data_IF_086666886578
#
_entry.id   IF_086666886578
#
_cell.length_a   1.000
_cell.length_b   1.000
_cell.length_c   1.000
_cell.angle_alpha   90.00
_cell.angle_beta   90.00
_cell.angle_gamma   90.00
#
_symmetry.space_group_name_H-M   'P 1'
#
loop_
_entity.id
_entity.type
_entity.pdbx_description
1 polymer ?
#
# COMPACT_ATOMS: atom_id res chain seq x y z
N UNK A 1 -3.49 32.60 -26.93
CA UNK A 1 -1.64 32.28 -26.72
C UNK A 1 -1.21 33.88 -26.05
N UNK A 2 -0.81 32.71 -24.88
CA UNK A 2 -0.16 33.89 -23.61
C UNK A 2 0.79 34.02 -24.05
N UNK A 3 1.84 34.08 -24.47
CA UNK A 3 3.04 34.86 -25.19
C UNK A 3 4.25 34.10 -24.02
N UNK A 4 4.09 33.31 -22.69
CA UNK A 4 4.94 33.07 -21.76
C UNK A 4 5.84 32.63 -22.33
N UNK A 5 7.41 33.29 -22.07
CA UNK A 5 8.77 32.36 -22.27
C UNK A 5 8.68 30.84 -22.12
N UNK A 6 9.42 30.14 -22.81
CA UNK A 6 9.92 29.30 -22.31
C UNK A 6 11.09 28.76 -22.86
N UNK A 7 11.59 27.92 -22.14
CA UNK A 7 13.00 27.05 -22.53
C UNK A 7 12.97 25.63 -22.89
N UNK A 8 13.16 25.75 -24.43
CA UNK A 8 13.43 24.18 -25.50
C UNK A 8 14.72 23.97 -24.43
N UNK A 9 14.60 22.25 -23.89
CA UNK A 9 15.74 21.39 -23.67
C UNK A 9 15.37 20.52 -24.77
N UNK A 10 16.87 20.30 -25.52
CA UNK A 10 17.07 18.95 -26.61
C UNK A 10 17.51 17.67 -25.84
N UNK A 11 17.36 16.94 -25.59
CA UNK A 11 18.00 15.64 -25.23
C UNK A 11 18.34 14.89 -26.80
N UNK A 12 19.30 14.11 -26.65
CA UNK A 12 19.82 13.36 -27.12
C UNK A 12 19.72 11.65 -26.60
N UNK A 13 19.55 10.41 -26.95
CA UNK A 13 19.02 9.44 -26.67
C UNK A 13 20.10 8.54 -27.59
N UNK A 14 20.42 7.33 -27.24
CA UNK A 14 21.56 6.01 -27.63
C UNK A 14 20.47 5.34 -28.72
N UNK A 15 19.45 5.43 -27.72
CA UNK A 15 18.26 4.20 -28.16
C UNK A 15 16.72 4.35 -27.96
N UNK A 16 15.97 3.80 -28.23
CA UNK A 16 14.16 4.12 -27.95
C UNK A 16 13.94 3.93 -26.67
N UNK A 17 14.67 2.84 -26.07
CA UNK A 17 14.59 2.38 -24.62
C UNK A 17 14.63 3.33 -23.76
N UNK A 18 16.34 3.94 -23.95
CA UNK A 18 16.60 5.21 -23.03
C UNK A 18 15.71 6.30 -23.23
N UNK A 19 15.38 6.58 -24.21
CA UNK A 19 14.38 7.47 -24.34
C UNK A 19 12.57 7.75 -23.77
N UNK A 20 12.55 6.61 -23.76
CA UNK A 20 11.20 5.71 -22.98
C UNK A 20 11.25 5.56 -21.92
N UNK A 21 12.42 5.58 -21.37
CA UNK A 21 12.95 5.13 -19.94
C UNK A 21 12.98 6.62 -18.88
N UNK A 22 13.87 7.55 -19.84
CA UNK A 22 13.50 9.21 -19.21
C UNK A 22 12.34 9.63 -19.67
N UNK A 23 11.16 9.70 -20.22
CA UNK A 23 10.18 9.63 -19.86
C UNK A 23 9.23 9.61 -19.04
N UNK A 24 9.55 7.98 -19.26
CA UNK A 24 9.04 7.35 -17.61
C UNK A 24 9.23 7.76 -16.28
N UNK A 25 10.65 8.01 -16.15
CA UNK A 25 11.45 8.82 -14.90
C UNK A 25 10.47 9.97 -14.52
N UNK A 26 10.72 10.65 -16.18
CA UNK A 26 10.01 12.20 -15.93
C UNK A 26 8.28 12.20 -15.37
N UNK A 27 7.52 10.72 -15.57
CA UNK A 27 6.00 10.77 -15.51
C UNK A 27 6.06 10.36 -13.96
N UNK A 28 6.90 9.65 -13.38
CA UNK A 28 7.21 9.42 -11.78
C UNK A 28 7.17 10.86 -10.78
N UNK A 29 8.55 10.98 -11.37
CA UNK A 29 8.35 12.46 -10.62
C UNK A 29 6.89 13.54 -10.28
N UNK A 30 6.37 13.33 -11.31
CA UNK A 30 5.00 14.53 -11.47
C UNK A 30 3.67 13.96 -11.02
N UNK A 31 3.75 12.29 -11.07
CA UNK A 31 2.24 12.28 -10.43
C UNK A 31 2.57 10.78 -9.41
N UNK A 32 1.48 10.87 -8.39
CA UNK A 32 1.44 9.93 -7.48
C UNK A 32 0.86 8.63 -8.03
N UNK A 33 1.76 7.87 -8.52
CA UNK A 33 1.20 7.11 -9.28
C UNK A 33 1.43 5.57 -8.37
N UNK A 34 0.09 5.05 -8.16
CA UNK A 34 0.18 3.64 -8.02
C UNK A 34 0.62 2.28 -8.00
N UNK A 35 1.07 1.33 -7.60
CA UNK A 35 1.96 0.06 -8.06
C UNK A 35 1.17 -0.48 -9.62
N UNK A 36 0.04 -0.16 -9.72
CA UNK A 36 -1.30 -1.16 -10.87
C UNK A 36 -0.13 0.08 -11.72
N UNK A 37 -0.50 1.00 -11.99
CA UNK A 37 -0.58 1.88 -12.75
C UNK A 37 1.29 2.30 -12.74
N UNK A 38 1.97 2.18 -12.53
CA UNK A 38 3.73 1.44 -12.51
C UNK A 38 3.91 0.44 -13.31
N UNK A 39 3.08 -0.27 -12.74
CA UNK A 39 3.20 -1.82 -13.84
C UNK A 39 2.53 -1.78 -14.95
N UNK A 40 1.44 -0.72 -15.46
CA UNK A 40 0.94 -0.82 -16.68
C UNK A 40 1.45 0.02 -17.34
N UNK A 41 2.78 1.25 -16.76
CA UNK A 41 3.50 1.60 -17.62
C UNK A 41 4.56 1.26 -18.03
N UNK A 42 5.38 0.50 -17.45
CA UNK A 42 6.16 -0.62 -17.12
C UNK A 42 6.02 -1.49 -18.70
N UNK A 43 4.97 -2.17 -18.59
CA UNK A 43 4.69 -2.86 -19.63
C UNK A 43 5.04 -2.33 -21.16
N UNK A 44 4.56 -1.09 -21.41
CA UNK A 44 4.99 -0.22 -22.67
C UNK A 44 6.49 -0.41 -23.01
N UNK A 45 7.61 -0.93 -22.23
CA UNK A 45 8.64 -1.33 -22.15
C UNK A 45 8.69 -2.36 -22.50
N UNK A 46 8.08 -3.23 -22.41
CA UNK A 46 8.25 -4.75 -22.75
C UNK A 46 8.74 -5.05 -24.04
N UNK A 47 8.07 -5.10 -25.37
CA UNK A 47 8.63 -4.95 -26.45
C UNK A 47 9.93 -4.46 -26.81
N UNK A 48 10.62 -3.42 -26.48
CA UNK A 48 12.02 -3.35 -26.45
C UNK A 48 13.08 -4.22 -25.81
N UNK A 49 12.54 -4.17 -24.27
CA UNK A 49 13.54 -5.17 -23.25
C UNK A 49 13.53 -6.54 -24.20
N UNK A 50 12.43 -6.85 -24.63
CA UNK A 50 11.93 -8.37 -25.89
C UNK A 50 13.01 -8.44 -26.84
N UNK A 51 13.16 -7.51 -27.27
CA UNK A 51 14.10 -7.16 -28.62
C UNK A 51 15.53 -7.17 -28.47
N UNK A 52 15.51 -6.49 -26.91
CA UNK A 52 16.78 -6.63 -26.47
C UNK A 52 17.78 -7.66 -26.32
N UNK A 53 16.59 -8.40 -25.32
CA UNK A 53 16.59 -9.71 -24.90
C UNK A 53 17.18 -10.96 -26.08
N UNK A 54 16.65 -10.48 -27.08
CA UNK A 54 16.41 -11.36 -28.46
C UNK A 54 17.47 -11.33 -28.97
N UNK A 55 17.81 -9.85 -29.19
CA UNK A 55 19.57 -9.32 -29.98
C UNK A 55 20.53 -10.23 -29.65
N UNK A 56 20.67 -10.31 -27.88
CA UNK A 56 21.83 -10.81 -27.08
C UNK A 56 21.74 -12.34 -27.63
N UNK A 57 20.73 -12.73 -27.32
CA UNK A 57 20.52 -14.31 -27.66
C UNK A 57 20.98 -14.25 -28.92
N UNK A 58 20.57 -14.17 -30.29
CA UNK A 58 21.08 -14.08 -31.60
C UNK A 58 22.80 -13.53 -31.75
N UNK A 59 23.59 -12.72 -30.82
CA UNK A 59 24.63 -12.38 -30.95
C UNK A 59 25.53 -13.80 -30.34
N UNK A 60 24.77 -14.09 -29.46
CA UNK A 60 25.44 -14.94 -28.22
C UNK A 60 25.46 -16.70 -29.61
N UNK A 61 24.54 -17.09 -30.00
CA UNK A 61 24.40 -18.00 -31.02
C UNK A 61 25.22 -18.09 -31.86
N UNK A 62 25.78 -16.32 -33.18
CA UNK A 62 26.13 -16.48 -34.18
C UNK A 62 27.90 -16.31 -33.29
N UNK A 63 28.01 -16.40 -32.47
CA UNK A 63 29.75 -16.49 -31.88
C UNK A 63 30.11 -17.34 -31.52
N UNK A 64 29.13 -18.69 -31.77
CA UNK A 64 29.35 -20.43 -31.40
C UNK A 64 29.95 -21.45 -32.92
N UNK A 65 30.75 -20.39 -33.77
CA UNK A 65 31.69 -21.66 -34.08
C UNK A 65 32.32 -22.37 -33.58
N UNK A 66 32.63 -23.82 -34.06
CA UNK A 66 33.72 -24.49 -33.54
C UNK A 66 34.51 -24.30 -34.28
N UNK A 67 35.43 -23.59 -34.11
CA UNK A 67 36.80 -23.68 -34.63
C UNK A 67 37.85 -24.70 -33.59
N UNK A 68 38.52 -25.61 -34.34
CA UNK A 68 39.40 -26.67 -34.15
C UNK A 68 40.65 -26.04 -32.98
N UNK A 69 40.76 -24.74 -32.83
CA UNK A 69 41.68 -24.01 -32.02
C UNK A 69 40.82 -23.31 -30.90
N UNK A 70 40.81 -23.71 -29.91
CA UNK A 70 40.59 -23.19 -28.41
C UNK A 70 40.72 -22.17 -28.08
N UNK A 71 39.73 -21.01 -28.10
CA UNK A 71 39.53 -19.99 -27.21
C UNK A 71 38.67 -19.32 -27.98
N UNK A 72 37.27 -19.64 -28.18
CA UNK A 72 35.92 -18.65 -28.35
C UNK A 72 35.93 -17.44 -27.59
N UNK A 73 36.18 -16.18 -27.21
CA UNK A 73 35.55 -15.81 -26.48
C UNK A 73 34.63 -14.68 -26.71
N UNK A 74 33.49 -15.55 -26.34
CA UNK A 74 31.87 -15.36 -26.14
C UNK A 74 32.17 -13.98 -25.82
N UNK A 75 31.30 -12.90 -26.53
CA UNK A 75 31.27 -11.83 -26.03
C UNK A 75 29.97 -12.40 -24.90
N UNK A 76 30.43 -12.07 -23.15
CA UNK A 76 29.73 -12.21 -22.18
C UNK A 76 28.13 -11.06 -22.17
N UNK A 77 27.62 -10.91 -23.55
CA UNK A 77 26.10 -10.27 -22.83
C UNK A 77 25.70 -10.98 -21.72
N UNK A 78 25.61 -10.02 -20.51
CA UNK A 78 24.47 -10.88 -19.68
C UNK A 78 23.03 -11.08 -20.10
N UNK A 79 22.41 -12.25 -19.47
CA UNK A 79 20.71 -12.57 -20.00
C UNK A 79 20.55 -11.69 -19.55
N UNK A 80 19.13 -11.19 -20.15
CA UNK A 80 18.62 -10.46 -20.27
C UNK A 80 17.10 -10.86 -19.17
N UNK A 81 16.99 -10.28 -18.32
CA UNK A 81 15.61 -11.14 -17.51
C UNK A 81 14.65 -9.73 -18.02
N UNK A 82 13.70 -10.13 -18.32
CA UNK A 82 12.24 -8.70 -18.87
C UNK A 82 11.76 -8.51 -17.84
N UNK A 83 11.38 -9.85 -16.57
CA UNK A 83 10.89 -9.31 -15.50
C UNK A 83 11.37 -8.48 -14.78
N UNK A 84 12.59 -8.61 -14.38
CA UNK A 84 13.80 -7.96 -13.96
C UNK A 84 14.18 -6.43 -14.15
N UNK A 85 13.72 -6.63 -15.59
CA UNK A 85 14.09 -5.21 -16.53
C UNK A 85 12.97 -4.15 -16.07
N UNK A 86 11.47 -4.79 -16.36
CA UNK A 86 10.70 -4.31 -16.14
C UNK A 86 10.34 -3.79 -14.59
N UNK A 87 10.27 -4.56 -13.68
CA UNK A 87 10.87 -4.52 -12.03
C UNK A 87 10.98 -3.28 -11.82
N UNK A 88 12.75 -3.06 -12.19
CA UNK A 88 13.62 -2.45 -11.91
C UNK A 88 12.88 -0.69 -12.59
N UNK A 89 12.90 -0.77 -13.80
CA UNK A 89 12.21 0.62 -14.70
C UNK A 89 11.60 1.21 -13.40
N UNK A 90 10.88 0.96 -12.99
CA UNK A 90 9.37 1.60 -12.50
C UNK A 90 9.77 1.27 -10.44
N UNK A 91 10.83 0.70 -10.09
CA UNK A 91 10.67 -0.07 -8.61
C UNK A 91 10.25 -0.32 -7.94
N UNK A 92 9.46 -1.38 -8.82
CA UNK A 92 8.29 -2.42 -8.03
C UNK A 92 9.24 -3.75 -8.17
N UNK A 93 8.97 -4.49 -7.03
CA UNK A 93 9.17 -6.04 -6.97
C UNK A 93 9.02 -6.89 -7.89
N UNK A 94 10.06 -7.77 -8.22
CA UNK A 94 9.91 -8.80 -9.61
C UNK A 94 8.87 -9.41 -9.42
N UNK A 95 8.32 -9.98 -7.75
CA UNK A 95 6.98 -11.10 -8.21
C UNK A 95 5.95 -9.95 -7.97
N UNK A 96 5.93 -8.79 -7.87
CA UNK A 96 5.15 -7.77 -8.13
C UNK A 96 4.37 -7.59 -9.92
N UNK A 97 5.65 -7.47 -9.90
CA UNK A 97 5.88 -7.28 -11.92
C UNK A 97 5.55 -8.25 -12.90
N UNK A 98 5.96 -9.60 -12.17
CA UNK A 98 5.28 -10.68 -12.62
C UNK A 98 3.43 -11.48 -11.90
N UNK A 99 2.96 -10.88 -11.28
CA UNK A 99 1.45 -10.35 -11.18
C UNK A 99 0.98 -9.52 -12.06
N UNK A 100 1.35 -8.40 -12.20
CA UNK A 100 0.86 -7.37 -13.33
C UNK A 100 0.97 -8.13 -14.83
N UNK A 101 2.29 -8.43 -15.15
CA UNK A 101 2.19 -9.58 -16.37
C UNK A 101 0.82 -9.93 -16.92
N UNK A 102 1.35 -10.93 -16.02
CA UNK A 102 -0.33 -12.25 -15.77
C UNK A 102 -1.48 -11.44 -15.50
N UNK A 103 -2.00 -10.83 -14.74
CA UNK A 103 -3.16 -9.83 -15.02
C UNK A 103 -3.24 -9.18 -16.44
N UNK A 104 -2.62 -8.61 -16.86
CA UNK A 104 -2.31 -7.75 -18.39
C UNK A 104 -2.53 -8.72 -19.04
N UNK A 105 -2.09 -9.96 -19.62
CA UNK A 105 -2.38 -11.10 -19.86
C UNK A 105 -3.19 -11.74 -20.29
N UNK A 106 -4.02 -12.24 -19.14
CA UNK A 106 -4.85 -13.22 -18.79
C UNK A 106 -6.14 -12.92 -18.08
N UNK A 107 -5.89 -11.45 -17.51
CA UNK A 107 -7.44 -11.34 -16.80
C UNK A 107 -8.39 -10.79 -17.43
N UNK A 108 -9.40 -11.26 -17.19
CA UNK A 108 -10.74 -10.50 -17.67
C UNK A 108 -10.87 -8.96 -18.03
N UNK A 109 -11.62 -8.50 -18.23
CA UNK A 109 -12.11 -6.41 -18.66
C UNK A 109 -12.26 -5.92 -17.25
N UNK A 110 -13.06 -7.32 -16.29
CA UNK A 110 -13.52 -6.70 -15.12
C UNK A 110 -12.47 -6.39 -14.20
N UNK A 111 -11.94 -7.79 -14.33
CA UNK A 111 -10.52 -7.25 -12.83
C UNK A 111 -9.96 -6.31 -13.47
N UNK A 112 -9.24 -5.92 -14.54
CA UNK A 112 -8.66 -4.85 -15.07
C UNK A 112 -9.48 -3.53 -14.55
N UNK A 113 -10.21 -3.23 -14.93
CA UNK A 113 -11.27 -2.12 -14.37
C UNK A 113 -11.23 -1.86 -12.92
N UNK A 114 -11.48 -2.84 -12.31
CA UNK A 114 -11.70 -2.56 -11.04
C UNK A 114 -9.99 -2.40 -10.07
N UNK A 115 -8.85 -2.89 -10.89
CA UNK A 115 -7.88 -2.89 -10.54
C UNK A 115 -7.66 -0.80 -10.94
N UNK A 116 -7.86 -0.54 -11.90
CA UNK A 116 -8.21 1.02 -12.54
C UNK A 116 -9.23 1.58 -11.48
N UNK A 117 -9.98 1.08 -10.68
CA UNK A 117 -10.78 1.75 -9.75
C UNK A 117 -9.96 1.94 -8.48
N UNK A 118 -8.96 1.35 -8.40
CA UNK A 118 -8.60 0.75 -7.14
C UNK A 118 -9.38 -0.06 -5.87
N UNK A 119 -9.97 -0.65 -6.74
CA UNK A 119 -11.46 -1.46 -5.90
C UNK A 119 -10.99 -2.73 -5.51
N UNK A 120 -9.22 -2.86 -5.94
CA UNK A 120 -9.00 -4.52 -6.38
C UNK A 120 -7.37 -4.12 -5.85
N UNK A 121 -6.63 -4.73 -4.69
CA UNK A 121 -4.66 -4.78 -4.89
C UNK A 121 -4.24 -5.67 -5.99
N UNK A 122 -3.06 -5.38 -6.46
CA UNK A 122 -2.62 -6.51 -7.65
C UNK A 122 -3.04 -7.83 -6.83
N UNK A 123 -2.62 -8.19 -5.74
CA UNK A 123 -3.10 -9.38 -5.37
C UNK A 123 -4.45 -10.01 -5.46
N UNK A 124 -5.50 -9.32 -5.18
CA UNK A 124 -6.31 -10.18 -5.06
C UNK A 124 -7.38 -10.32 -6.87
N UNK A 125 -6.25 -9.17 -7.77
CA UNK A 125 -6.58 -9.22 -9.42
C UNK A 125 -6.02 -10.06 -9.64
N UNK A 126 -5.01 -10.77 -9.33
CA UNK A 126 -3.83 -11.67 -9.29
C UNK A 126 -4.49 -13.26 -9.01
N UNK A 127 -5.28 -13.22 -7.64
CA UNK A 127 -6.02 -14.58 -7.68
C UNK A 127 -7.17 -14.68 -8.09
N UNK A 128 -8.14 -13.69 -8.64
CA UNK A 128 -9.21 -13.74 -9.39
C UNK A 128 -8.99 -14.07 -10.59
N UNK A 129 -7.95 -13.82 -11.49
CA UNK A 129 -7.17 -13.89 -13.00
C UNK A 129 -7.28 -15.05 -12.80
N UNK A 130 -5.90 -16.12 -11.66
CA UNK A 130 -6.00 -17.44 -11.65
C UNK A 130 -7.09 -18.51 -11.41
N UNK A 131 -8.08 -17.79 -11.17
CA UNK A 131 -9.32 -18.58 -10.09
C UNK A 131 -9.96 -18.87 -11.85
N UNK A 132 -9.96 -18.01 -12.42
CA UNK A 132 -11.01 -17.71 -13.73
C UNK A 132 -10.34 -18.75 -14.52
N UNK A 133 -8.71 -18.24 -15.07
CA UNK A 133 -8.03 -18.59 -16.30
C UNK A 133 -8.40 -20.15 -16.67
N UNK A 134 -8.83 -20.65 -15.77
CA UNK A 134 -9.47 -22.31 -15.96
C UNK A 134 -10.37 -22.76 -16.35
N UNK A 135 -11.57 -21.56 -16.56
CA UNK A 135 -13.15 -21.65 -16.62
C UNK A 135 -13.04 -21.64 -18.45
N UNK A 136 -13.88 -22.45 -18.93
CA UNK A 136 -14.50 -21.84 -20.53
C UNK A 136 -14.48 -20.82 -20.86
N UNK A 137 -13.74 -19.93 -21.97
CA UNK A 137 -13.40 -17.92 -22.22
C UNK A 137 -15.13 -17.62 -21.84
N UNK A 138 -16.19 -18.23 -22.55
CA UNK A 138 -17.47 -17.73 -22.52
C UNK A 138 -18.23 -17.21 -21.03
N UNK A 139 -17.51 -18.14 -20.13
CA UNK A 139 -17.40 -18.17 -18.52
C UNK A 139 -16.60 -17.02 -17.86
N UNK A 140 -15.57 -16.52 -18.07
CA UNK A 140 -14.54 -16.05 -17.44
C UNK A 140 -14.84 -14.71 -17.13
N UNK A 141 -15.84 -13.68 -17.93
CA UNK A 141 -16.18 -12.33 -17.81
C UNK A 141 -17.04 -12.47 -16.82
N UNK A 142 -18.26 -13.05 -16.46
CA UNK A 142 -19.00 -13.56 -15.73
C UNK A 142 -18.80 -13.95 -14.05
N UNK A 143 -17.77 -14.83 -14.35
CA UNK A 143 -17.24 -15.25 -13.25
C UNK A 143 -16.01 -14.13 -11.93
N UNK A 144 -15.34 -13.42 -13.08
CA UNK A 144 -14.97 -12.45 -12.97
C UNK A 144 -15.24 -11.30 -12.14
N UNK A 145 -16.70 -10.85 -12.56
CA UNK A 145 -17.73 -10.02 -12.16
C UNK A 145 -18.04 -10.12 -10.66
N UNK A 146 -18.74 -11.81 -10.36
CA UNK A 146 -18.82 -12.19 -9.56
C UNK A 146 -18.10 -12.20 -8.57
N UNK A 147 -16.62 -12.31 -8.63
CA UNK A 147 -15.45 -13.04 -8.00
C UNK A 147 -14.66 -11.04 -7.38
N UNK A 148 -15.00 -9.95 -8.63
CA UNK A 148 -14.72 -9.24 -8.04
C UNK A 148 -15.65 -8.30 -7.17
N UNK A 149 -16.74 -8.25 -7.35
CA UNK A 149 -18.20 -8.19 -6.23
C UNK A 149 -18.05 -8.40 -4.75
N UNK A 150 -17.72 -9.96 -4.96
CA UNK A 150 -17.28 -10.66 -3.31
C UNK A 150 -16.19 -10.14 -2.92
N UNK A 151 -14.72 -9.62 -3.88
CA UNK A 151 -14.06 -8.90 -2.99
C UNK A 151 -14.03 -8.29 -2.56
N UNK A 152 -15.22 -6.76 -3.29
CA UNK A 152 -15.60 -5.50 -2.86
C UNK A 152 -16.23 -6.08 -1.33
N UNK A 153 -17.55 -6.66 -1.40
CA UNK A 153 -17.87 -7.19 -0.26
C UNK A 153 -17.32 -7.60 1.16
N UNK A 154 -16.29 -7.93 1.23
CA UNK A 154 -15.59 -8.49 2.05
C UNK A 154 -14.68 -7.59 2.62
N UNK A 155 -14.09 -6.96 1.73
CA UNK A 155 -13.35 -5.20 1.81
C UNK A 155 -14.30 -4.61 2.77
N UNK A 156 -15.46 -4.23 2.55
CA UNK A 156 -15.97 -3.43 3.24
C UNK A 156 -16.57 -4.09 4.61
N UNK A 157 -16.89 -5.43 4.69
CA UNK A 157 -17.01 -6.22 5.65
C UNK A 157 -15.70 -6.06 7.11
N UNK A 158 -14.52 -6.36 6.31
CA UNK A 158 -13.53 -6.05 6.71
C UNK A 158 -13.36 -4.40 7.16
N UNK A 159 -13.47 -3.18 6.72
CA UNK A 159 -13.24 -2.28 7.36
C UNK A 159 -14.02 -1.74 8.54
N UNK A 160 -15.63 -2.02 8.20
CA UNK A 160 -16.68 -2.70 9.59
C UNK A 160 -16.40 -2.67 10.53
N UNK A 161 -15.79 -4.16 10.71
CA UNK A 161 -15.60 -4.77 11.70
C UNK A 161 -14.16 -4.44 12.41
N UNK A 162 -13.13 -3.80 11.61
CA UNK A 162 -12.13 -2.77 11.82
C UNK A 162 -12.30 -1.55 12.36
N UNK A 163 -13.41 -1.34 12.59
CA UNK A 163 -13.72 -0.04 12.79
C UNK A 163 -14.63 0.12 14.32
N UNK A 164 -15.87 -1.10 14.53
CA UNK A 164 -16.34 -1.90 15.50
C UNK A 164 -15.24 -2.17 16.53
N UNK A 165 -13.89 -2.74 16.01
CA UNK A 165 -12.69 -2.92 17.33
C UNK A 165 -12.11 -1.95 17.59
N UNK A 166 -11.94 -0.93 16.63
CA UNK A 166 -11.50 0.66 17.16
C UNK A 166 -13.15 0.77 18.19
N UNK A 167 -13.58 1.23 17.84
CA UNK A 167 -14.69 1.81 18.58
C UNK A 167 -14.87 1.29 20.33
N UNK A 168 -14.77 -0.15 20.13
CA UNK A 168 -14.91 -0.89 21.32
C UNK A 168 -13.82 -0.76 22.48
N UNK A 169 -11.96 -1.00 21.89
CA UNK A 169 -10.88 -0.43 22.03
C UNK A 169 -11.52 0.95 23.34
N UNK A 170 -11.84 1.71 22.35
CA UNK A 170 -11.69 3.26 22.72
C UNK A 170 -12.68 3.39 23.66
N UNK A 171 -14.29 2.93 23.67
CA UNK A 171 -15.18 2.25 24.94
C UNK A 171 -14.56 1.65 25.81
N UNK A 172 -13.43 0.34 25.93
CA UNK A 172 -13.08 -0.27 26.86
C UNK A 172 -11.92 0.55 27.82
N UNK A 173 -11.61 1.30 27.26
CA UNK A 173 -10.47 2.51 27.82
C UNK A 173 -11.24 3.42 28.74
N UNK A 174 -12.59 4.26 28.48
CA UNK A 174 -13.36 4.90 28.52
C UNK A 174 -13.97 4.05 30.18
N UNK A 175 -14.55 2.91 30.13
CA UNK A 175 -15.28 2.13 30.92
C UNK A 175 -14.44 1.73 32.21
N UNK A 176 -13.36 1.13 31.87
CA UNK A 176 -12.05 0.92 32.62
C UNK A 176 -11.36 2.14 33.56
N UNK A 177 -11.36 3.54 32.74
CA UNK A 177 -10.74 4.17 33.92
C UNK A 177 -11.87 4.88 34.66
N UNK A 178 -12.98 4.62 34.33
CA UNK A 178 -14.14 5.01 35.51
C UNK A 178 -14.33 4.29 35.82
N UNK A 179 -14.29 2.64 35.80
CA UNK A 179 -14.53 2.23 37.01
C UNK A 179 -13.83 1.86 37.88
N UNK A 180 -11.98 2.46 37.58
CA UNK A 180 -11.05 2.65 38.85
C UNK A 180 -11.50 4.01 39.59
N UNK A 181 -11.82 5.09 38.40
CA UNK A 181 -12.22 6.54 39.53
C UNK A 181 -13.27 6.47 40.73
N UNK A 182 -14.47 5.62 40.18
CA UNK A 182 -15.34 5.55 41.07
C UNK A 182 -15.14 4.73 42.53
N UNK A 183 -14.20 4.20 42.25
CA UNK A 183 -13.44 2.88 43.30
C UNK A 183 -12.25 4.18 44.31
N UNK A 184 -12.10 5.05 44.06
CA UNK A 184 -11.04 6.05 44.67
C UNK A 184 -12.22 6.73 45.33
N UNK A 185 -11.69 6.57 47.07
CA UNK A 185 -12.12 7.38 48.09
C UNK A 185 -11.06 8.25 48.53
N UNK A 186 -11.36 9.41 48.16
CA UNK A 186 -10.29 10.61 48.34
C UNK A 186 -10.68 11.21 49.74
N UNK A 187 -10.43 10.28 50.65
CA UNK A 187 -10.27 10.74 52.06
C UNK A 187 -9.21 11.30 52.39
N UNK A 188 -8.65 12.40 53.44
CA UNK A 188 -7.32 12.81 53.58
C UNK A 188 -6.48 11.33 54.37
N UNK A 189 -6.97 10.42 55.06
CA UNK A 189 -6.62 9.37 55.58
C UNK A 189 -6.29 8.54 54.73
N UNK A 190 -7.16 8.10 53.67
CA UNK A 190 -6.32 6.97 52.47
C UNK A 190 -5.48 7.82 51.86
N UNK A 191 -5.47 9.21 51.14
CA UNK A 191 -4.41 9.73 50.46
C UNK A 191 -2.77 9.99 51.41
N UNK A 192 -3.09 9.71 52.71
CA UNK A 192 -1.92 9.65 53.74
C UNK A 192 -1.23 8.14 53.54
N UNK A 193 -2.67 7.57 53.82
CA UNK A 193 -1.77 5.90 53.84
C UNK A 193 -1.11 5.30 52.48
N UNK A 194 -2.03 5.70 51.61
CA UNK A 194 -1.46 5.68 50.04
C UNK A 194 -0.01 6.31 49.99
N UNK A 195 0.38 7.63 50.36
CA UNK A 195 1.72 8.14 50.30
C UNK A 195 3.06 7.67 50.92
N UNK A 196 1.98 7.19 52.50
CA UNK A 196 3.14 6.27 53.13
C UNK A 196 3.56 4.98 52.99
N UNK A 197 2.41 4.11 52.09
CA UNK A 197 2.76 2.85 51.79
C UNK A 197 3.62 2.63 50.73
N UNK A 198 3.49 3.45 49.62
CA UNK A 198 4.44 4.36 48.47
C UNK A 198 5.40 4.51 48.79
N UNK A 199 6.10 5.15 49.74
CA UNK A 199 7.26 5.48 50.58
C UNK A 199 7.42 6.61 49.93
N UNK A 200 6.50 7.62 49.02
CA UNK A 200 6.80 8.65 47.89
C UNK A 200 7.99 9.34 48.84
N UNK A 201 8.36 10.23 47.94
CA UNK A 201 9.39 11.53 48.39
C UNK A 201 8.76 12.91 48.11
N UNK A 202 9.11 13.71 48.25
CA UNK A 202 8.87 15.02 48.38
C UNK A 202 8.70 15.28 47.04
N UNK A 203 9.21 15.20 46.03
CA UNK A 203 9.26 15.42 44.83
C UNK A 203 8.37 14.63 43.76
N UNK A 204 8.26 13.27 44.08
CA UNK A 204 6.97 12.54 43.57
C UNK A 204 5.51 12.70 44.30
N UNK A 205 5.20 13.53 45.49
CA UNK A 205 4.18 13.65 45.50
C UNK A 205 3.85 15.04 45.02
N UNK A 206 4.78 16.18 44.52
CA UNK A 206 4.68 17.39 44.02
C UNK A 206 4.10 16.84 42.54
N UNK A 207 5.09 16.02 42.27
CA UNK A 207 4.64 15.60 40.64
C UNK A 207 3.24 14.71 40.50
N UNK A 208 2.96 14.13 41.69
CA UNK A 208 1.53 13.31 42.04
C UNK A 208 0.51 14.29 41.96
N UNK A 209 0.50 15.55 42.81
CA UNK A 209 -0.36 16.71 42.52
C UNK A 209 -0.58 17.51 41.13
N UNK A 210 0.40 17.24 40.38
CA UNK A 210 0.19 17.64 39.07
C UNK A 210 -0.41 16.92 38.17
N UNK A 211 -0.32 15.93 38.19
CA UNK A 211 -0.49 14.82 37.44
C UNK A 211 -2.17 14.26 37.70
N UNK A 212 -2.89 14.53 39.19
CA UNK A 212 -3.84 14.51 39.45
C UNK A 212 -5.07 15.44 39.31
N UNK A 213 -4.31 16.66 38.96
CA UNK A 213 -5.06 18.18 38.43
C UNK A 213 -4.76 18.18 36.79
N UNK A 214 -4.05 17.31 36.09
CA UNK A 214 -4.35 17.31 35.01
C UNK A 214 -5.27 15.88 34.48
N UNK A 215 -5.67 14.96 35.45
CA UNK A 215 -6.36 13.92 35.27
C UNK A 215 -7.70 14.83 35.21
N UNK A 216 -7.86 15.42 36.57
CA UNK A 216 -9.30 16.40 36.96
C UNK A 216 -10.14 17.20 35.71
N UNK A 217 -8.86 17.29 35.10
CA UNK A 217 -9.18 18.58 33.79
C UNK A 217 -9.43 17.51 32.83
N UNK A 218 -9.37 16.46 32.44
CA UNK A 218 -9.41 15.60 31.15
C UNK A 218 -10.77 15.00 31.78
N UNK A 219 -10.98 14.54 33.07
CA UNK A 219 -12.27 14.13 33.61
C UNK A 219 -13.62 15.36 33.56
N UNK A 220 -13.33 16.28 33.55
CA UNK A 220 -14.29 17.50 33.40
C UNK A 220 -14.49 17.92 32.07
N UNK A 221 -13.42 17.62 30.98
CA UNK A 221 -13.81 18.05 29.43
C UNK A 221 -14.52 16.37 28.97
N UNK A 222 -14.29 15.38 29.82
CA UNK A 222 -15.20 14.80 29.50
C UNK A 222 -16.31 14.73 29.93
N UNK A 223 -16.80 15.39 30.64
CA UNK A 223 -18.25 15.61 31.38
C UNK A 223 -18.88 16.82 30.25
N UNK A 224 -18.35 17.66 30.16
CA UNK A 224 -18.74 18.72 29.11
C UNK A 224 -19.24 18.24 27.35
N UNK A 225 -18.50 17.16 27.26
CA UNK A 225 -18.31 16.84 26.15
C UNK A 225 -19.57 15.77 26.18
N UNK A 226 -20.07 14.87 27.29
CA UNK A 226 -20.76 14.15 27.27
C UNK A 226 -22.19 15.07 27.32
N UNK A 227 -22.25 16.33 28.24
CA UNK A 227 -23.43 16.79 27.99
C UNK A 227 -23.67 17.21 26.44
N UNK A 228 -23.15 17.79 25.92
CA UNK A 228 -23.21 18.04 24.18
C UNK A 228 -24.14 17.10 23.94
N UNK A 229 -23.87 15.80 24.08
CA UNK A 229 -24.55 14.28 23.49
C UNK A 229 -25.95 13.87 24.26
N UNK A 230 -26.45 14.67 25.50
CA UNK A 230 -27.32 14.16 26.53
C UNK A 230 -28.35 14.47 24.99
N UNK A 231 -29.40 13.29 25.46
CA UNK A 231 -30.69 13.52 23.71
C UNK A 231 -31.29 14.81 24.87
N UNK A 232 -31.96 15.47 24.11
CA UNK A 232 -33.29 16.07 24.76
C UNK A 232 -33.96 15.74 25.80
N UNK A 233 -34.47 16.04 26.55
CA UNK A 233 -35.28 15.54 27.59
C UNK A 233 -36.62 15.31 27.47
N UNK A 234 -36.93 15.07 26.01
CA UNK A 234 -38.28 14.85 25.32
C UNK A 234 -38.54 13.52 24.26
N UNK A 235 -37.03 12.67 24.15
CA UNK A 235 -36.72 11.92 23.07
C UNK A 235 -37.05 10.56 23.89
N UNK A 236 -37.00 9.94 24.75
CA UNK A 236 -37.19 8.69 25.45
C UNK A 236 -38.82 8.37 25.40
#
# INVERSE_FOLDING_TARGET
>A
KHGLPYQMLVFAFDDLLEAKQWALDTQKGRRNLDKWELGKIALKLKPEIEAKAKANMSAGGQAYHPSEEGSATLPNLPPVDTRKELADSVGLGERTMGKVMQIDEHAPAAVKEALDKKELSIHQGYQITKQVENLPEGQREQAALEAVELAKAKKEIQEKDAEIDREGKIAGVFCKAYEKAVLLDPTEENVRIWAKCTRMTRDEMEDTVKESRELAEVFRTIADLMERFLPDRGTL
#
